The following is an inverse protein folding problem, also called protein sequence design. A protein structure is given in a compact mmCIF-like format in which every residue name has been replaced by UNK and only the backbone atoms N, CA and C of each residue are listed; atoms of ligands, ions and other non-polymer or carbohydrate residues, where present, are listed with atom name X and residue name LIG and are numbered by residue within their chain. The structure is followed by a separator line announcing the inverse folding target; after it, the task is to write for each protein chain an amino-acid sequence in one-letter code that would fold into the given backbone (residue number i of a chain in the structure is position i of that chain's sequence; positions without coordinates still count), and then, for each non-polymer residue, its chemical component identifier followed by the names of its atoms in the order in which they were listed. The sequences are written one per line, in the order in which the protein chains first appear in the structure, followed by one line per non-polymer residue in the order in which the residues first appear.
data_IF_212036902875
#
_entry.id   IF_212036902875
#
_cell.length_a   1.000
_cell.length_b   1.000
_cell.length_c   1.000
_cell.angle_alpha   90.00
_cell.angle_beta   90.00
_cell.angle_gamma   90.00
#
_symmetry.space_group_name_H-M   'P 1'
#
loop_
_entity.id
_entity.type
_entity.pdbx_description
1 polymer ?
#
# COMPACT_ATOMS: atom_id res chain seq x y z
N UNK A 1 -4.58 28.47 -6.01
CA UNK A 1 -3.95 27.52 -5.49
C UNK A 1 -3.92 26.95 -6.93
N UNK A 2 -2.38 26.89 -6.95
CA UNK A 2 -1.27 26.05 -8.03
C UNK A 2 -1.63 24.58 -8.39
N UNK A 3 -2.21 23.75 -9.48
CA UNK A 3 -2.60 22.62 -9.78
C UNK A 3 -1.17 22.06 -9.94
N UNK A 4 -1.01 21.55 -9.09
CA UNK A 4 0.30 20.40 -9.14
C UNK A 4 0.37 19.14 -9.51
N UNK A 5 1.37 18.48 -10.48
CA UNK A 5 1.03 17.48 -10.85
C UNK A 5 2.26 16.81 -10.79
N UNK A 6 2.56 15.54 -9.90
CA UNK A 6 3.38 14.79 -10.17
C UNK A 6 3.74 13.51 -11.05
N UNK A 7 5.02 13.75 -11.94
CA UNK A 7 5.16 12.50 -12.88
C UNK A 7 6.51 11.60 -12.03
N UNK A 8 5.84 10.81 -12.36
CA UNK A 8 6.38 9.17 -11.64
C UNK A 8 7.42 8.51 -13.26
N UNK A 9 8.73 8.69 -12.94
CA UNK A 9 9.37 8.08 -14.27
C UNK A 9 9.63 6.44 -13.42
N UNK A 10 9.15 5.67 -14.01
CA UNK A 10 9.56 4.13 -13.78
C UNK A 10 10.75 3.76 -14.70
N UNK A 11 12.16 3.41 -14.01
CA UNK A 11 13.38 3.32 -15.07
C UNK A 11 13.53 1.67 -15.33
N UNK A 12 13.41 1.65 -16.04
CA UNK A 12 13.41 0.13 -17.26
C UNK A 12 15.32 -0.30 -17.04
N UNK A 13 15.22 -0.95 -16.29
CA UNK A 13 16.57 -1.34 -16.29
C UNK A 13 16.99 -2.28 -16.90
N UNK A 14 18.23 -2.50 -17.24
CA UNK A 14 18.94 -3.27 -17.85
C UNK A 14 18.54 -5.11 -17.81
N UNK A 15 18.55 -5.29 -16.31
CA UNK A 15 17.45 -6.51 -16.13
C UNK A 15 16.11 -6.94 -16.50
N UNK A 16 15.82 -5.88 -17.09
CA UNK A 16 13.86 -5.68 -17.52
C UNK A 16 13.30 -5.52 -16.41
N UNK A 17 13.95 -5.03 -15.23
CA UNK A 17 12.93 -4.71 -14.00
C UNK A 17 12.32 -3.48 -14.28
N UNK A 18 11.29 -3.24 -14.03
CA UNK A 18 10.65 -1.43 -13.68
C UNK A 18 9.94 -1.25 -12.48
N UNK A 19 10.78 -0.19 -11.68
CA UNK A 19 9.68 0.10 -10.25
C UNK A 19 10.71 -1.30 -9.28
N UNK A 20 9.83 -1.48 -8.30
CA UNK A 20 10.14 -2.35 -7.31
C UNK A 20 8.79 -2.36 -6.36
N UNK A 21 8.52 -3.97 -5.66
CA UNK A 21 7.36 -4.68 -5.21
C UNK A 21 8.11 -4.75 -3.76
N UNK A 22 7.18 -5.19 -2.91
CA UNK A 22 7.25 -6.11 -1.67
C UNK A 22 7.51 -7.75 -2.15
N UNK A 23 8.27 -8.38 -1.71
CA UNK A 23 8.69 -10.02 -1.09
C UNK A 23 8.55 -10.39 -0.03
N UNK A 24 8.42 -11.45 0.17
CA UNK A 24 8.43 -12.56 1.66
C UNK A 24 9.23 -13.21 1.64
N UNK A 25 10.44 -13.06 2.48
CA UNK A 25 12.14 -13.77 2.76
C UNK A 25 11.79 -14.20 3.91
N UNK A 26 12.37 -15.79 4.31
CA UNK A 26 12.33 -16.09 5.74
C UNK A 26 13.67 -16.09 5.98
N UNK A 27 13.79 -16.19 7.40
CA UNK A 27 14.95 -15.69 8.10
C UNK A 27 15.70 -16.92 8.48
N UNK A 28 16.55 -16.81 8.84
CA UNK A 28 17.84 -17.90 9.32
C UNK A 28 16.66 -19.22 10.97
N UNK A 29 16.54 -17.92 11.59
CA UNK A 29 15.12 -18.77 12.45
C UNK A 29 14.06 -18.73 12.37
N UNK A 30 13.63 -18.74 11.07
CA UNK A 30 12.44 -19.03 10.74
C UNK A 30 11.35 -18.24 10.78
N UNK A 31 11.75 -17.19 11.00
CA UNK A 31 10.78 -15.87 11.16
C UNK A 31 10.80 -15.24 9.56
N UNK A 32 9.51 -14.65 9.23
CA UNK A 32 9.70 -13.51 8.05
C UNK A 32 9.57 -12.14 8.03
N UNK A 33 10.26 -11.62 6.75
CA UNK A 33 10.59 -10.61 6.50
C UNK A 33 10.08 -9.92 5.35
N UNK A 34 9.85 -8.92 5.41
CA UNK A 34 9.75 -8.11 3.80
C UNK A 34 11.07 -7.66 3.55
N UNK A 35 11.26 -7.64 2.03
CA UNK A 35 12.22 -6.89 1.58
C UNK A 35 11.84 -6.24 -0.02
N UNK A 36 12.23 -5.46 -0.55
CA UNK A 36 11.87 -4.77 -1.81
C UNK A 36 12.75 -5.59 -2.91
N UNK A 37 11.90 -6.25 -3.81
CA UNK A 37 12.49 -6.82 -5.05
C UNK A 37 12.39 -6.30 -6.12
N UNK A 38 12.99 -6.00 -7.41
CA UNK A 38 12.68 -5.98 -8.69
C UNK A 38 11.35 -6.15 -9.12
N UNK A 39 10.58 -5.01 -9.41
CA UNK A 39 9.27 -5.62 -10.15
C UNK A 39 9.43 -5.99 -11.68
N UNK A 40 8.93 -6.37 -12.52
CA UNK A 40 8.06 -6.78 -13.59
C UNK A 40 7.14 -5.17 -14.44
N UNK A 41 7.54 -4.85 -15.47
CA UNK A 41 6.38 -4.39 -16.50
C UNK A 41 5.13 -4.56 -15.75
N UNK A 42 4.64 -6.28 -15.68
CA UNK A 42 3.49 -6.20 -15.37
C UNK A 42 2.96 -6.05 -13.88
N UNK A 43 4.07 -6.19 -13.10
CA UNK A 43 3.94 -6.62 -11.73
C UNK A 43 4.09 -4.62 -11.26
N UNK A 44 4.19 -4.00 -12.33
CA UNK A 44 4.34 -1.92 -12.38
C UNK A 44 3.03 -1.92 -12.46
N UNK A 45 1.99 -2.42 -13.42
CA UNK A 45 0.82 -1.87 -14.02
C UNK A 45 -0.06 -2.46 -13.08
N UNK A 46 0.17 -3.68 -12.75
CA UNK A 46 -0.63 -4.30 -11.57
C UNK A 46 -0.80 -3.23 -10.43
N UNK A 47 0.52 -2.80 -9.81
CA UNK A 47 0.34 -1.86 -8.39
C UNK A 47 -0.23 -1.26 -9.02
N UNK A 48 -0.50 -0.17 -9.81
CA UNK A 48 -0.79 0.72 -10.22
C UNK A 48 -2.32 0.91 -10.32
N UNK A 49 -2.91 -0.09 -11.13
CA UNK A 49 -3.92 -0.52 -10.79
C UNK A 49 -4.88 -0.70 -9.73
N UNK A 50 -3.95 -2.08 -8.98
CA UNK A 50 -5.14 -2.19 -7.48
C UNK A 50 -4.48 -0.95 -6.47
N UNK A 51 -3.57 0.16 -6.80
CA UNK A 51 -3.59 1.09 -5.92
C UNK A 51 -4.65 2.37 -6.23
N UNK A 52 -5.09 2.59 -7.49
CA UNK A 52 -6.09 3.43 -7.83
C UNK A 52 -7.17 2.67 -7.57
N UNK A 53 -7.50 1.56 -7.91
CA UNK A 53 -9.01 0.58 -7.29
C UNK A 53 -9.46 0.65 -6.07
N UNK A 54 -8.09 0.69 -5.10
CA UNK A 54 -7.96 0.67 -3.92
C UNK A 54 -8.16 2.17 -2.93
N UNK A 55 -8.30 3.15 -4.04
CA UNK A 55 -8.44 4.64 -3.58
C UNK A 55 -7.11 5.03 -3.18
N UNK A 56 -6.24 4.92 -3.98
CA UNK A 56 -4.78 5.86 -4.05
C UNK A 56 -5.09 7.00 -4.73
N UNK A 57 -4.11 7.71 -4.83
CA UNK A 57 -4.40 9.03 -5.74
C UNK A 57 -4.21 8.57 -7.34
N UNK A 58 -5.30 8.95 -8.03
CA UNK A 58 -5.73 8.17 -9.49
C UNK A 58 -4.41 8.34 -10.06
N UNK A 59 -4.05 7.13 -10.50
CA UNK A 59 -2.96 7.33 -11.77
C UNK A 59 -3.01 7.39 -12.56
N UNK A 60 -2.64 7.86 -14.01
CA UNK A 60 -2.76 7.97 -15.42
C UNK A 60 -1.33 7.97 -16.09
N UNK A 61 -1.21 6.55 -16.92
CA UNK A 61 -0.23 5.97 -17.74
C UNK A 61 -0.20 6.90 -19.02
N UNK A 62 0.90 7.75 -18.95
CA UNK A 62 1.12 8.47 -20.24
C UNK A 62 1.65 7.88 -20.90
N UNK A 63 2.43 7.39 -21.17
CA UNK A 63 3.46 6.23 -21.78
C UNK A 63 4.71 5.91 -22.04
N UNK A 64 5.50 5.54 -22.39
CA UNK A 64 6.71 5.14 -22.75
C UNK A 64 7.41 6.25 -23.18
N UNK A 65 8.60 6.78 -22.61
CA UNK A 65 9.31 7.32 -23.43
C UNK A 65 10.09 6.88 -24.85
N UNK A 66 10.16 7.83 -25.84
CA UNK A 66 10.86 7.91 -26.97
C UNK A 66 11.69 6.90 -27.04
N UNK A 67 12.92 6.86 -26.21
CA UNK A 67 14.15 5.70 -25.98
C UNK A 67 13.75 4.12 -25.14
N UNK A 68 12.46 3.93 -24.57
CA UNK A 68 12.45 3.25 -24.23
C UNK A 68 12.79 2.96 -22.66
N UNK A 69 13.22 3.76 -22.06
CA UNK A 69 14.18 3.82 -20.95
C UNK A 69 13.03 3.62 -19.99
N UNK A 70 12.01 4.80 -19.80
CA UNK A 70 10.52 4.83 -19.07
C UNK A 70 9.30 4.20 -19.19
N UNK A 71 8.54 4.26 -18.68
CA UNK A 71 7.44 4.43 -17.92
C UNK A 71 7.28 5.29 -17.34
N UNK A 72 6.12 6.34 -18.10
CA UNK A 72 5.72 7.79 -17.58
C UNK A 72 3.95 7.78 -16.55
N UNK A 73 4.21 7.79 -15.71
CA UNK A 73 2.82 7.59 -15.48
C UNK A 73 2.61 9.54 -14.82
N UNK A 74 1.36 9.65 -14.14
CA UNK A 74 1.07 11.18 -13.74
C UNK A 74 -0.08 10.85 -12.72
N UNK A 75 0.30 11.26 -11.71
CA UNK A 75 -0.72 11.69 -10.71
C UNK A 75 -1.17 13.03 -10.30
N UNK A 76 -2.06 13.71 -10.62
CA UNK A 76 -2.74 14.64 -10.91
C UNK A 76 -3.45 15.24 -9.42
N UNK A 77 -3.19 16.43 -9.33
CA UNK A 77 -3.50 17.62 -7.90
C UNK A 77 -2.40 16.96 -6.78
N UNK A 78 -2.27 15.97 -6.84
CA UNK A 78 -1.05 15.87 -5.91
C UNK A 78 -0.35 16.60 -4.96
N UNK A 79 -1.04 17.12 -3.53
CA UNK A 79 0.08 18.08 -2.81
C UNK A 79 0.92 17.74 -1.81
N UNK A 80 2.17 17.91 -1.24
CA UNK A 80 2.52 17.53 -0.43
C UNK A 80 1.87 17.19 0.62
N UNK A 81 2.04 16.44 1.56
CA UNK A 81 1.53 16.50 3.00
C UNK A 81 1.87 17.49 4.12
N UNK A 82 1.23 17.57 4.77
CA UNK A 82 0.92 19.13 5.87
C UNK A 82 1.31 18.47 7.46
N UNK A 83 0.93 17.24 7.67
CA UNK A 83 1.14 16.04 9.32
C UNK A 83 1.19 15.08 8.57
N UNK A 84 2.84 14.09 8.90
CA UNK A 84 3.00 12.90 7.90
C UNK A 84 2.02 12.15 8.40
N UNK A 85 2.33 12.04 9.73
CA UNK A 85 1.89 10.88 11.05
C UNK A 85 0.07 10.40 10.57
N UNK A 86 -0.43 12.01 10.78
CA UNK A 86 -2.01 12.19 10.60
C UNK A 86 -2.21 11.54 9.15
N UNK A 87 -1.70 12.05 7.90
CA UNK A 87 -1.71 12.20 6.66
C UNK A 87 -1.53 10.83 6.31
N UNK A 88 -0.82 10.15 6.41
CA UNK A 88 -0.23 8.48 6.55
C UNK A 88 -1.32 7.70 7.07
N UNK A 89 -1.91 8.06 8.01
CA UNK A 89 -2.87 7.28 9.08
C UNK A 89 -4.17 7.31 7.79
N UNK A 90 -4.73 8.62 7.24
CA UNK A 90 -6.01 8.99 6.57
C UNK A 90 -5.69 8.28 4.91
N UNK A 91 -4.78 8.54 4.63
CA UNK A 91 -4.46 7.70 3.55
C UNK A 91 -4.05 6.60 3.12
N UNK A 92 -3.79 5.64 4.61
CA UNK A 92 -3.90 4.28 4.48
C UNK A 92 -5.39 3.50 5.08
N UNK A 93 -6.08 4.23 5.43
CA UNK A 93 -7.65 4.54 5.82
C UNK A 93 -8.26 4.67 4.34
N UNK A 94 -8.28 5.27 3.63
CA UNK A 94 -8.67 5.52 2.37
C UNK A 94 -8.83 4.08 1.14
N UNK A 95 -7.39 3.59 1.54
CA UNK A 95 -7.40 2.25 0.87
C UNK A 95 -7.59 1.15 1.71
N UNK A 96 -8.38 0.87 2.75
CA UNK A 96 -8.45 0.17 4.03
C UNK A 96 -7.71 -0.95 4.38
N UNK A 97 -6.66 -0.06 4.68
CA UNK A 97 -4.95 -0.95 5.08
C UNK A 97 -5.01 -0.86 6.56
N UNK A 98 -5.03 -2.10 6.56
CA UNK A 98 -4.70 -2.27 8.33
C UNK A 98 -3.67 -2.75 8.79
N UNK A 99 -3.00 -2.04 9.62
CA UNK A 99 -2.00 -2.37 10.81
C UNK A 99 -1.56 -3.28 11.12
N UNK A 100 -0.52 -4.56 10.49
CA UNK A 100 0.06 -5.24 11.14
C UNK A 100 0.55 -5.30 12.19
N UNK A 101 0.09 -6.36 13.51
CA UNK A 101 0.62 -6.12 14.73
C UNK A 101 2.22 -7.03 14.71
N UNK A 102 2.50 -8.01 13.48
CA UNK A 102 3.75 -8.59 13.90
C UNK A 102 4.35 -7.52 12.84
N UNK A 103 6.32 -7.31 13.52
CA UNK A 103 7.22 -6.80 12.62
C UNK A 103 7.09 -7.72 11.53
N UNK A 104 7.55 -7.52 10.52
CA UNK A 104 7.70 -7.82 8.86
C UNK A 104 9.13 -7.32 8.56
N UNK A 105 9.94 -6.57 9.42
CA UNK A 105 11.46 -5.81 8.73
C UNK A 105 10.99 -4.21 8.82
N UNK A 106 9.52 -3.94 8.44
CA UNK A 106 9.20 -2.74 8.55
C UNK A 106 7.85 -2.94 8.66
N UNK A 107 7.51 -1.14 9.03
CA UNK A 107 5.85 -0.99 8.73
C UNK A 107 5.71 -1.43 7.62
N UNK A 108 4.63 -2.72 7.62
CA UNK A 108 3.18 -3.24 6.72
C UNK A 108 2.52 -2.88 7.41
N UNK A 109 1.49 -2.80 6.32
CA UNK A 109 -0.33 -2.85 6.24
C UNK A 109 -0.56 -3.42 4.92
N UNK A 110 -1.72 -4.42 5.38
CA UNK A 110 -2.36 -5.20 4.69
C UNK A 110 -3.84 -4.49 4.13
N UNK A 111 -4.20 -5.11 3.11
CA UNK A 111 -5.80 -4.31 2.25
C UNK A 111 -5.78 -5.31 1.29
N UNK A 112 -6.99 -5.38 1.43
CA UNK A 112 -8.04 -6.59 0.13
C UNK A 112 -8.53 -6.29 -1.16
N UNK A 113 -8.28 -6.43 -2.31
CA UNK A 113 -7.91 -5.86 -3.66
C UNK A 113 -7.90 -6.94 -4.11
N UNK A 114 -9.19 -6.61 -5.57
CA UNK A 114 -9.24 -8.18 -6.59
C UNK A 114 -9.04 -9.40 -5.91
N UNK A 115 -10.01 -9.36 -5.27
CA UNK A 115 -10.35 -11.39 -4.67
C UNK A 115 -9.00 -11.62 -4.00
N UNK A 116 -8.08 -10.83 -3.51
CA UNK A 116 -7.00 -11.29 -2.55
C UNK A 116 -6.26 -10.15 -1.54
N UNK A 117 -5.63 -10.62 -0.84
CA UNK A 117 -5.08 -9.71 -0.07
C UNK A 117 -3.40 -9.47 -0.41
N UNK A 118 -3.28 -7.71 0.12
CA UNK A 118 -1.94 -7.58 -0.42
C UNK A 118 -1.56 -6.98 0.74
N UNK A 119 0.07 -6.80 0.92
CA UNK A 119 1.09 -6.39 1.61
C UNK A 119 1.38 -4.69 1.14
N UNK A 120 1.29 -3.84 1.60
CA UNK A 120 1.50 -2.35 1.56
C UNK A 120 2.28 -2.01 2.30
N UNK A 121 3.77 -1.08 1.86
CA UNK A 121 4.81 -0.44 2.89
C UNK A 121 5.30 0.64 1.91
N UNK A 122 6.10 1.34 2.89
CA UNK A 122 6.67 2.62 1.92
C UNK A 122 6.42 3.77 1.88
N UNK A 123 5.68 3.71 2.89
CA UNK A 123 4.28 5.17 3.37
C UNK A 123 5.72 6.51 3.76
N UNK A 124 6.78 6.36 3.16
CA UNK A 124 7.35 7.86 3.40
C UNK A 124 6.55 8.85 3.01
N UNK A 125 7.58 10.14 3.60
CA UNK A 125 7.17 11.26 3.36
C UNK A 125 7.22 11.86 1.66
N UNK A 126 7.74 11.54 0.95
CA UNK A 126 7.57 11.26 -0.46
C UNK A 126 6.62 10.79 -1.30
N UNK A 127 6.35 9.38 -0.17
CA UNK A 127 4.78 8.62 -0.95
C UNK A 127 3.00 9.15 -0.36
N UNK A 128 3.66 9.85 0.51
CA UNK A 128 2.06 10.81 1.22
C UNK A 128 2.19 11.82 0.77
N UNK A 129 0.90 12.09 0.04
CA UNK A 129 0.37 13.24 -0.81
C UNK A 129 -0.96 13.90 -0.24
N UNK A 130 -1.25 15.12 -0.56
CA UNK A 130 -2.98 15.27 -0.07
C UNK A 130 -3.29 15.59 -1.75
N UNK A 131 -4.87 15.40 -1.86
CA UNK A 131 -5.54 16.00 -3.18
C UNK A 131 -5.62 17.60 -2.64
N UNK A 132 -6.52 17.53 -4.34
CA UNK A 132 -7.03 19.71 -4.27
C UNK A 132 -7.81 19.62 -3.13
N UNK A 133 -7.80 19.20 -2.40
CA UNK A 133 -9.50 18.74 -1.53
C UNK A 133 -8.60 19.20 -0.26
N UNK A 134 -7.67 18.81 -0.09
CA UNK A 134 -6.66 18.46 0.84
C UNK A 134 -7.02 16.65 1.37
N UNK A 135 -7.57 15.89 0.93
CA UNK A 135 -8.00 14.96 1.37
C UNK A 135 -6.41 14.13 1.63
N UNK A 136 -5.79 13.66 2.38
CA UNK A 136 -4.62 12.41 1.96
C UNK A 136 -4.69 11.29 1.40
N UNK A 137 -3.79 11.06 0.94
CA UNK A 137 -4.16 10.27 -0.21
C UNK A 137 -2.33 9.40 -0.40
N UNK A 138 -2.46 8.48 -0.72
CA UNK A 138 -1.02 7.70 -1.54
C UNK A 138 -0.12 7.30 -2.31
N UNK A 139 0.71 7.55 -2.90
CA UNK A 139 1.57 7.25 -4.11
C UNK A 139 2.77 6.56 -4.17
N UNK A 140 2.57 5.83 -5.34
CA UNK A 140 3.87 5.13 -5.37
C UNK A 140 4.28 4.26 -4.33
N UNK A 141 3.40 3.75 -3.73
CA UNK A 141 3.65 2.56 -2.22
C UNK A 141 4.19 1.53 -2.98
N UNK A 142 5.16 0.80 -2.42
CA UNK A 142 5.76 -1.01 -2.42
C UNK A 142 3.96 -1.51 -2.09
N UNK A 143 3.92 -2.40 -2.90
CA UNK A 143 2.84 -3.52 -2.47
C UNK A 143 3.46 -5.01 -3.26
N UNK A 144 2.60 -5.75 -2.70
CA UNK A 144 2.98 -7.53 -2.98
C UNK A 144 2.23 -8.41 -2.47
N UNK A 145 1.80 -9.55 -2.86
CA UNK A 145 0.60 -9.91 -2.64
C UNK A 145 1.56 -11.15 -1.56
N UNK A 146 0.41 -11.41 -0.80
CA UNK A 146 0.71 -12.59 0.49
C UNK A 146 1.14 -13.93 -0.05
N UNK A 147 2.37 -14.40 0.08
CA UNK A 147 2.31 -15.99 0.17
C UNK A 147 1.56 -17.00 0.56
N UNK A 148 0.94 -18.06 0.54
CA UNK A 148 0.12 -18.66 1.74
C UNK A 148 0.86 -19.39 2.61
N UNK A 149 2.07 -19.47 2.65
CA UNK A 149 2.94 -20.27 3.32
C UNK A 149 3.12 -19.17 4.81
N UNK A 150 3.40 -17.86 4.27
CA UNK A 150 3.55 -16.72 5.05
C UNK A 150 2.57 -16.74 5.81
N UNK A 151 1.28 -16.26 5.47
CA UNK A 151 -0.66 -16.67 5.79
C UNK A 151 -0.65 -17.24 6.89
N UNK A 152 -0.25 -18.41 6.51
CA UNK A 152 -0.47 -19.63 7.72
C UNK A 152 0.29 -19.33 8.41
N UNK A 153 1.44 -18.92 8.48
CA UNK A 153 2.83 -19.10 9.57
C UNK A 153 2.64 -17.94 10.39
N UNK A 154 1.67 -17.28 10.19
CA UNK A 154 1.71 -15.81 11.18
C UNK A 154 0.13 -15.21 11.28
N UNK A 155 -0.31 -15.69 12.75
CA UNK A 155 -1.70 -15.51 13.34
C UNK A 155 -2.06 -14.08 13.27
N UNK A 156 -1.25 -13.02 13.31
CA UNK A 156 -1.27 -11.76 12.72
C UNK A 156 -1.38 -11.22 11.37
N UNK A 157 -0.84 -11.73 10.64
CA UNK A 157 -1.22 -11.51 9.61
C UNK A 157 -2.61 -12.00 8.85
N UNK A 158 -3.12 -13.04 9.43
CA UNK A 158 -4.46 -13.96 9.19
C UNK A 158 -5.60 -12.26 9.48
N UNK A 159 -5.60 -11.83 10.96
CA UNK A 159 -6.55 -11.14 11.67
C UNK A 159 -6.46 -10.10 10.79
N UNK A 160 -5.46 -9.09 10.17
CA UNK A 160 -5.08 -8.51 9.40
C UNK A 160 -5.53 -8.29 8.03
N UNK A 161 -5.51 -9.68 7.78
CA UNK A 161 -6.67 -9.78 6.26
C UNK A 161 -7.59 -9.97 6.12
N UNK A 162 -8.16 -10.45 7.74
CA UNK A 162 -9.55 -10.55 8.09
C UNK A 162 -10.93 -9.54 8.02
N UNK A 163 -9.43 -8.36 8.90
CA UNK A 163 -10.32 -7.27 9.20
C UNK A 163 -9.74 -6.30 7.75
N UNK A 164 -9.03 -6.55 6.79
CA UNK A 164 -9.25 -5.69 5.91
C UNK A 164 -10.36 -6.24 4.54
N UNK A 165 -10.27 -7.35 4.42
CA UNK A 165 -11.45 -7.85 4.07
C UNK A 165 -13.12 -7.22 4.24
N UNK A 166 -13.17 -7.79 5.56
CA UNK A 166 -14.36 -6.97 6.32
C UNK A 166 -14.64 -5.57 6.26
N UNK A 167 -13.86 -5.08 6.24
CA UNK A 167 -13.46 -3.52 5.95
C UNK A 167 -14.10 -2.92 4.73
N UNK A 168 -13.28 -4.05 3.67
CA UNK A 168 -13.39 -3.60 2.20
C UNK A 168 -15.00 -3.93 2.04
N UNK A 169 -15.59 -5.42 2.08
CA UNK A 169 -17.04 -5.66 1.90
C UNK A 169 -18.13 -5.13 2.77
N UNK A 170 -17.78 -4.03 4.39
CA UNK A 170 -19.18 -3.85 4.96
C UNK A 170 -19.13 -2.25 5.11
N UNK A 171 -17.71 -1.34 4.48
CA UNK A 171 -17.23 -0.37 4.86
C UNK A 171 -16.93 0.58 6.36
N UNK A 172 -17.09 -1.08 7.41
CA UNK A 172 -16.52 -0.38 8.30
C UNK A 172 -15.40 -1.55 8.96
N UNK A 173 -14.13 -0.79 9.61
CA UNK A 173 -13.76 -1.20 10.67
C UNK A 173 -13.87 -2.04 11.66
N UNK A 174 -13.59 -2.89 11.71
CA UNK A 174 -13.62 -3.97 13.22
C UNK A 174 -12.58 -3.65 14.30
N UNK A 175 -13.18 -3.37 15.31
CA UNK A 175 -12.15 -3.19 16.57
C UNK A 175 -11.52 -5.17 16.64
N UNK A 176 -10.34 -4.52 17.51
CA UNK A 176 -9.37 -5.82 17.42
C UNK A 176 -9.17 -5.99 19.16
N UNK A 177 -9.94 -4.58 19.81
CA UNK A 177 -10.43 -4.97 21.30
C UNK A 177 -11.53 -5.77 21.84
N UNK A 178 -11.10 -7.27 22.47
CA UNK A 178 -12.51 -7.73 22.48
C UNK A 178 -13.20 -6.56 24.01
N UNK A 179 -12.90 -5.48 24.31
CA UNK A 179 -13.80 -4.41 25.32
C UNK A 179 -14.45 -3.59 24.23
N UNK A 180 -13.83 -3.63 23.20
CA UNK A 180 -14.67 -2.47 22.12
C UNK A 180 -16.25 -2.83 22.22
N UNK A 181 -16.53 -1.47 23.17
CA UNK A 181 -18.40 -1.43 22.96
C UNK A 181 -18.60 -2.10 24.38
N UNK A 182 -17.91 -2.31 25.00
CA UNK A 182 -18.37 -2.46 26.54
C UNK A 182 -18.35 -1.33 27.19
N UNK A 183 -18.91 -0.81 27.69
CA UNK A 183 -18.93 0.08 28.70
C UNK A 183 -17.94 -0.15 30.22
N UNK A 184 -17.52 0.81 29.90
CA UNK A 184 -16.84 0.76 31.64
C UNK A 184 -17.21 0.37 32.83
N UNK A 185 -18.70 0.64 33.18
CA UNK A 185 -19.63 0.04 34.09
C UNK A 185 -19.74 -1.29 34.12
N UNK A 186 -19.21 -2.42 33.10
CA UNK A 186 -19.49 -3.82 32.53
C UNK A 186 -18.49 -4.53 33.04
N UNK A 187 -16.93 -3.90 33.56
CA UNK A 187 -15.99 -4.23 33.62
C UNK A 187 -15.32 -4.58 34.96
#
# INVERSE_FOLDING_TARGET
MERRVVYKLFDLRETGALGKKLAFESTADGSWMTVPCDATLDDTLEKLCLLHEAGACPTEIIGLAATGDYLIAKQPLCQPFANLEEDRRTAAESIKAVMTSCFLGREVRVFWADGRAWCLGDLHQGNIMREVDGTPTIIDALIGALPPNVIRSLAALQTAIHRSRLWWETGNLISDDPFSGIADDEL
#
